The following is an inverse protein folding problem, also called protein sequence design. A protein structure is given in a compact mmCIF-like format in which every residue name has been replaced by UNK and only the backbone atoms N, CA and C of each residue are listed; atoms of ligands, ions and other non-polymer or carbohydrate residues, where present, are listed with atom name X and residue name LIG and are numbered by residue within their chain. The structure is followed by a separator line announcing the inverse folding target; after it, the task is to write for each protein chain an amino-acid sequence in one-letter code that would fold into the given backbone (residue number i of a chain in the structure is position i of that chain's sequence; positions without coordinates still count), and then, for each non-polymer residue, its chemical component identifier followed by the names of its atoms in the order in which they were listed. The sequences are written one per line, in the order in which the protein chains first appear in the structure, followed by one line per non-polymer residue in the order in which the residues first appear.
data_IF_781575193818
#
_entry.id   IF_781575193818
#
_cell.length_a   1.000
_cell.length_b   1.000
_cell.length_c   1.000
_cell.angle_alpha   90.00
_cell.angle_beta   90.00
_cell.angle_gamma   90.00
#
_symmetry.space_group_name_H-M   'P 1'
#
loop_
_entity.id
_entity.type
_entity.pdbx_description
1 polymer ?
#
# COMPACT_ATOMS: atom_id res chain seq x y z
N UNK A 1 -13.41 12.90 -20.97
CA UNK A 1 -14.54 11.10 -20.61
C UNK A 1 -14.41 11.53 -19.07
N UNK A 2 -15.72 11.48 -18.30
CA UNK A 2 -15.49 11.26 -16.85
C UNK A 2 -16.22 10.12 -16.37
N UNK A 3 -15.50 9.70 -15.66
CA UNK A 3 -15.67 8.55 -14.57
C UNK A 3 -16.20 8.87 -13.40
N UNK A 4 -17.41 8.33 -13.30
CA UNK A 4 -18.17 8.19 -11.68
C UNK A 4 -18.39 7.11 -11.29
N UNK A 5 -17.25 6.51 -10.30
CA UNK A 5 -17.30 5.79 -9.33
C UNK A 5 -18.06 5.95 -8.18
N UNK A 6 -19.59 5.51 -7.77
CA UNK A 6 -20.24 5.01 -7.55
C UNK A 6 -20.40 4.08 -6.16
N UNK A 7 -20.28 4.27 -5.09
CA UNK A 7 -20.08 3.01 -3.79
C UNK A 7 -21.33 3.36 -2.78
N UNK A 8 -21.63 2.06 -2.02
CA UNK A 8 -23.08 1.99 -1.22
C UNK A 8 -22.82 3.32 -0.52
N UNK A 9 -22.32 4.11 -0.29
CA UNK A 9 -22.93 5.34 0.87
C UNK A 9 -22.52 6.10 -0.11
N UNK A 10 -23.09 6.65 -1.69
CA UNK A 10 -23.28 7.53 -2.09
C UNK A 10 -22.41 8.65 -2.69
N UNK A 11 -20.81 8.26 -2.23
CA UNK A 11 -20.04 9.05 -2.39
C UNK A 11 -20.11 9.45 -4.24
N UNK A 12 -20.31 10.72 -4.58
CA UNK A 12 -19.90 10.76 -5.84
C UNK A 12 -18.29 11.31 -6.37
N UNK A 13 -17.55 10.80 -7.14
CA UNK A 13 -16.07 11.85 -6.91
C UNK A 13 -16.33 12.30 -8.39
N UNK A 14 -16.22 13.45 -9.16
CA UNK A 14 -16.13 14.21 -10.67
C UNK A 14 -14.73 13.98 -10.78
N UNK A 15 -14.25 13.60 -11.74
CA UNK A 15 -12.83 13.45 -12.33
C UNK A 15 -12.50 13.63 -13.74
N UNK A 16 -12.27 15.15 -14.32
CA UNK A 16 -11.59 15.03 -15.53
C UNK A 16 -10.72 14.97 -16.40
N UNK A 17 -10.45 14.48 -17.57
CA UNK A 17 -8.81 13.58 -17.85
C UNK A 17 -7.88 13.99 -18.65
N UNK A 18 -7.05 14.14 -17.86
CA UNK A 18 -5.54 14.43 -18.52
C UNK A 18 -5.05 13.16 -17.84
N UNK A 19 -3.33 13.33 -17.97
CA UNK A 19 -2.55 12.26 -17.39
C UNK A 19 -2.37 12.76 -16.06
N UNK A 20 -2.21 13.28 -15.59
CA UNK A 20 -2.86 13.54 -14.23
C UNK A 20 -3.30 12.47 -13.01
N UNK A 21 -4.42 11.81 -13.90
CA UNK A 21 -5.36 11.16 -13.36
C UNK A 21 -5.09 9.43 -13.19
N UNK A 22 -4.29 9.03 -14.28
CA UNK A 22 -3.87 7.45 -13.54
C UNK A 22 -3.54 7.22 -12.67
N UNK A 23 -2.20 8.35 -12.24
CA UNK A 23 -2.46 8.88 -10.97
C UNK A 23 -2.97 8.85 -9.83
N UNK A 24 -4.04 9.69 -10.02
CA UNK A 24 -5.14 10.49 -9.02
C UNK A 24 -6.10 8.82 -8.95
N UNK A 25 -6.66 8.31 -9.49
CA UNK A 25 -7.37 7.09 -9.33
C UNK A 25 -7.11 5.73 -8.78
N UNK A 26 -5.60 5.43 -9.50
CA UNK A 26 -4.57 4.47 -9.09
C UNK A 26 -4.65 5.17 -7.20
N UNK A 27 -3.95 6.43 -6.56
CA UNK A 27 -3.71 6.56 -5.01
C UNK A 27 -5.03 6.67 -4.48
N UNK A 28 -6.38 6.63 -4.95
CA UNK A 28 -7.82 6.84 -4.59
C UNK A 28 -8.27 5.47 -4.48
N UNK A 29 -7.85 4.45 -5.45
CA UNK A 29 -8.44 2.99 -4.81
C UNK A 29 -7.23 2.28 -3.85
N UNK A 30 -6.16 3.24 -4.31
CA UNK A 30 -4.98 2.54 -2.56
C UNK A 30 -5.67 2.96 -1.87
N UNK A 31 -5.98 3.86 -1.45
CA UNK A 31 -5.97 4.68 -0.10
C UNK A 31 -7.84 3.94 0.31
N UNK A 32 -8.46 3.78 -0.53
CA UNK A 32 -9.89 3.42 -0.29
C UNK A 32 -10.04 1.92 0.36
N UNK A 33 -9.04 1.03 -0.61
CA UNK A 33 -8.47 -0.11 -0.21
C UNK A 33 -7.59 -0.65 1.21
N UNK A 34 -6.80 0.43 1.27
CA UNK A 34 -5.90 0.37 2.36
C UNK A 34 -7.44 0.81 4.09
N UNK A 35 -8.29 1.76 3.54
CA UNK A 35 -9.42 2.10 4.65
C UNK A 35 -10.34 0.95 4.94
N UNK A 36 -10.47 0.51 3.71
CA UNK A 36 -11.27 -1.13 3.73
C UNK A 36 -11.02 -2.00 4.43
N UNK A 37 -9.48 -2.43 4.12
CA UNK A 37 -9.16 -3.25 4.99
C UNK A 37 -8.59 -3.50 6.39
N UNK A 38 -8.81 -1.73 6.69
CA UNK A 38 -8.36 -1.58 8.27
C UNK A 38 -6.97 -1.57 8.46
N UNK A 39 -5.74 -1.71 6.96
CA UNK A 39 -4.42 -1.71 6.93
C UNK A 39 -3.56 -0.51 8.09
N UNK A 40 -4.05 0.47 8.46
CA UNK A 40 -3.86 1.19 9.57
C UNK A 40 -3.68 0.52 10.94
N UNK A 41 -4.58 0.01 11.33
CA UNK A 41 -5.53 -0.75 12.80
C UNK A 41 -4.63 -2.05 12.32
N UNK A 42 -4.20 -2.81 11.41
CA UNK A 42 -3.32 -4.02 11.58
C UNK A 42 -2.09 -3.48 12.02
N UNK A 43 -1.46 -2.61 11.01
CA UNK A 43 -0.48 -2.07 11.73
C UNK A 43 0.56 -1.68 13.23
N UNK A 44 -1.03 -1.05 13.42
CA UNK A 44 -1.02 -0.43 14.65
C UNK A 44 -1.04 -1.56 15.63
N UNK A 45 -2.05 -2.72 15.59
CA UNK A 45 -2.09 -4.03 16.24
C UNK A 45 -0.71 -4.61 16.57
N UNK A 46 0.36 -4.76 15.11
CA UNK A 46 1.53 -5.04 15.42
C UNK A 46 2.62 -4.36 16.03
N UNK A 47 2.63 -3.25 15.82
CA UNK A 47 3.18 -2.20 16.18
C UNK A 47 3.23 -1.15 17.69
N UNK A 48 1.83 -2.15 18.02
CA UNK A 48 1.11 -1.30 19.72
C UNK A 48 2.86 -1.45 20.81
N UNK A 49 3.54 -2.32 20.97
CA UNK A 49 4.99 -2.22 21.57
C UNK A 49 5.65 -1.42 21.05
N UNK A 50 5.78 -0.55 20.01
CA UNK A 50 6.76 -0.11 19.23
C UNK A 50 6.35 1.68 19.48
N UNK A 51 4.98 2.07 19.49
CA UNK A 51 4.42 3.16 19.52
C UNK A 51 3.59 3.41 20.96
N UNK A 52 4.09 4.98 21.42
CA UNK A 52 3.42 4.84 22.53
C UNK A 52 2.32 5.11 22.34
N UNK A 53 0.90 4.86 23.63
CA UNK A 53 -0.69 5.02 23.77
C UNK A 53 -0.80 6.03 23.66
N UNK A 54 -0.35 7.25 23.74
CA UNK A 54 -0.60 8.51 24.06
C UNK A 54 -0.63 9.65 22.41
N UNK A 55 0.01 8.72 21.27
CA UNK A 55 0.17 9.73 19.83
C UNK A 55 -0.70 9.47 19.11
N UNK A 56 -1.32 10.84 18.76
CA UNK A 56 -2.32 11.13 17.66
C UNK A 56 -2.29 10.36 16.80
N UNK A 57 -0.74 10.58 16.06
CA UNK A 57 -0.43 9.67 14.68
C UNK A 57 0.68 8.54 14.95
N UNK A 58 0.01 7.49 14.76
CA UNK A 58 -0.28 5.87 15.23
C UNK A 58 1.19 5.45 14.48
N UNK A 59 2.20 4.59 14.50
CA UNK A 59 2.81 4.17 13.37
C UNK A 59 2.21 3.55 12.42
N UNK A 60 1.04 3.08 12.60
CA UNK A 60 -0.04 2.01 11.45
C UNK A 60 -0.66 3.90 10.54
N UNK A 61 -0.91 4.53 10.95
CA UNK A 61 -1.41 5.96 10.51
C UNK A 61 -0.14 6.38 9.87
N UNK A 62 0.61 6.97 10.16
CA UNK A 62 1.98 7.11 9.67
C UNK A 62 2.50 6.70 8.56
N UNK A 63 2.88 5.26 8.89
CA UNK A 63 3.38 3.90 7.65
C UNK A 63 2.29 3.59 6.42
N UNK A 64 0.99 4.12 6.27
CA UNK A 64 -0.41 3.83 5.39
C UNK A 64 0.04 5.23 4.75
N UNK A 65 -0.36 6.33 5.86
CA UNK A 65 -0.34 7.58 4.61
C UNK A 65 0.86 7.95 4.19
N UNK A 66 1.89 7.87 4.36
CA UNK A 66 3.24 7.25 3.38
C UNK A 66 2.82 6.31 2.18
N UNK A 67 2.76 5.25 2.63
CA UNK A 67 2.54 4.43 1.27
C UNK A 67 1.68 4.93 0.37
N UNK A 68 0.28 5.39 0.83
CA UNK A 68 -0.89 6.63 -0.52
C UNK A 68 0.12 7.67 -0.70
N UNK A 69 0.84 8.27 -0.15
CA UNK A 69 1.72 9.19 -1.00
C UNK A 69 2.67 8.94 -1.85
N UNK A 70 3.16 7.77 -1.56
CA UNK A 70 3.90 7.21 -2.65
C UNK A 70 3.63 6.59 -3.81
N UNK A 71 2.23 6.24 -3.59
CA UNK A 71 1.32 5.97 -4.87
C UNK A 71 1.08 7.32 -5.38
N UNK A 72 0.94 8.48 -5.00
CA UNK A 72 0.49 9.79 -5.21
C UNK A 72 1.54 10.84 -5.95
N UNK A 73 3.09 9.90 -6.25
CA UNK A 73 3.74 10.42 -6.61
C UNK A 73 5.10 10.80 -5.67
N UNK A 74 4.95 11.01 -4.25
CA UNK A 74 5.76 11.25 -3.15
C UNK A 74 6.90 10.94 -3.24
N UNK A 75 7.98 11.72 -2.98
CA UNK A 75 9.54 11.40 -3.47
C UNK A 75 10.18 11.90 -2.51
N UNK A 76 9.84 12.61 -1.31
CA UNK A 76 10.20 12.91 -0.14
C UNK A 76 9.03 13.25 1.41
N UNK A 77 9.64 13.31 2.07
CA UNK A 77 8.86 13.95 3.11
C UNK A 77 7.64 14.86 3.16
N UNK A 78 8.60 16.21 2.52
CA UNK A 78 7.81 17.18 2.38
C UNK A 78 6.64 17.61 1.27
N UNK A 79 6.50 15.94 0.22
CA UNK A 79 5.51 16.03 -0.43
C UNK A 79 4.63 14.91 0.55
N UNK A 80 3.83 15.37 1.66
CA UNK A 80 3.04 14.92 2.18
C UNK A 80 1.59 15.60 1.88
N UNK A 81 1.83 17.12 1.13
CA UNK A 81 0.30 17.75 0.69
C UNK A 81 -0.32 17.16 -0.24
N UNK A 82 0.47 16.15 -1.13
CA UNK A 82 -0.17 15.43 -1.85
C UNK A 82 -1.34 14.33 -1.37
N UNK A 83 -1.43 14.22 0.05
CA UNK A 83 -2.40 13.61 0.28
C UNK A 83 -3.48 14.61 1.08
N UNK A 84 -3.36 15.98 0.52
CA UNK A 84 -4.88 16.87 1.14
C UNK A 84 -6.26 16.40 0.04
N UNK A 85 -6.10 15.96 -1.14
CA UNK A 85 -7.14 15.45 -1.63
C UNK A 85 -7.78 14.33 -0.70
N UNK A 86 -7.24 13.67 -0.83
CA UNK A 86 -7.31 12.55 -0.02
C UNK A 86 -7.79 12.83 1.64
N UNK A 87 -7.36 13.26 2.07
CA UNK A 87 -7.79 14.04 3.73
C UNK A 87 -9.27 14.73 3.47
N UNK A 88 -9.17 15.03 2.72
CA UNK A 88 -10.67 16.14 2.04
C UNK A 88 -11.94 14.92 1.88
N UNK A 89 -11.31 13.68 1.36
CA UNK A 89 -12.56 12.49 1.07
C UNK A 89 -12.68 11.72 2.37
N UNK A 90 -11.82 11.77 3.35
CA UNK A 90 -11.90 10.94 4.51
C UNK A 90 -11.44 9.88 4.49
N UNK A 91 -10.11 9.30 3.12
CA UNK A 91 -9.64 8.13 3.09
C UNK A 91 -8.40 8.05 3.63
N UNK A 92 -7.60 9.18 3.73
CA UNK A 92 -6.88 9.20 4.80
C UNK A 92 -6.62 10.21 6.02
N UNK A 93 -5.73 9.69 7.06
CA UNK A 93 -5.51 10.31 8.26
C UNK A 93 -4.95 11.64 7.69
N UNK A 94 -4.87 12.94 8.28
CA UNK A 94 -4.14 14.04 8.01
C UNK A 94 -2.79 13.78 8.99
N UNK A 95 -1.64 14.25 8.16
CA UNK A 95 -0.13 13.90 9.39
C UNK A 95 0.11 15.68 8.90
N UNK A 96 -0.41 15.79 10.63
CA UNK A 96 -0.04 17.41 11.18
C UNK A 96 1.24 18.00 10.41
N UNK A 97 2.68 17.56 10.20
CA UNK A 97 3.67 17.93 9.75
C UNK A 97 4.44 16.80 9.00
N UNK A 98 5.30 16.83 8.18
CA UNK A 98 6.73 16.27 7.94
C UNK A 98 7.52 15.84 8.96
N UNK A 99 7.90 17.00 10.03
CA UNK A 99 8.47 16.70 11.26
C UNK A 99 7.74 15.46 12.08
N UNK A 100 6.59 15.33 12.01
CA UNK A 100 5.73 13.99 12.63
C UNK A 100 6.29 13.09 12.02
N UNK A 101 6.22 13.05 10.85
CA UNK A 101 6.38 11.54 10.03
C UNK A 101 7.99 11.03 10.38
N UNK A 102 8.95 11.75 10.19
CA UNK A 102 10.20 11.99 10.64
C UNK A 102 10.72 11.03 11.68
N UNK A 103 9.84 12.01 12.99
CA UNK A 103 10.17 11.22 14.03
C UNK A 103 9.70 9.79 13.88
N UNK A 104 8.29 9.88 13.84
CA UNK A 104 7.67 8.60 13.75
C UNK A 104 9.15 7.37 12.67
N UNK A 105 9.29 7.45 12.00
CA UNK A 105 10.22 6.28 11.39
C UNK A 105 11.29 6.50 11.72
N UNK A 106 11.99 7.55 12.40
CA UNK A 106 13.39 7.78 13.35
C UNK A 106 12.95 6.22 14.72
N UNK A 107 11.93 6.48 14.66
CA UNK A 107 11.65 5.78 16.26
C UNK A 107 11.18 3.74 15.71
N UNK A 108 10.61 4.20 14.41
CA UNK A 108 11.27 2.74 14.16
C UNK A 108 12.49 1.60 13.87
N UNK A 109 13.11 2.68 13.27
CA UNK A 109 14.46 2.48 12.53
C UNK A 109 15.39 2.23 14.18
N UNK A 110 15.23 2.63 15.02
CA UNK A 110 15.77 2.78 16.49
C UNK A 110 15.34 1.16 17.24
N UNK A 111 14.18 0.77 16.06
CA UNK A 111 13.85 -1.07 16.91
C UNK A 111 13.74 -2.04 15.21
N UNK A 112 14.60 -1.61 14.54
CA UNK A 112 14.25 -2.00 12.49
C UNK A 112 14.52 -3.79 12.79
N UNK A 113 15.16 -4.53 13.50
CA UNK A 113 14.86 -5.80 13.85
C UNK A 113 13.59 -6.29 13.90
N UNK A 114 12.98 -5.71 15.47
CA UNK A 114 11.39 -6.13 15.54
C UNK A 114 10.56 -5.24 15.05
N UNK A 115 10.53 -4.45 14.10
CA UNK A 115 9.92 -3.97 12.59
C UNK A 115 9.87 -4.73 11.73
N UNK A 116 10.62 -5.34 11.39
CA UNK A 116 10.94 -5.97 10.17
C UNK A 116 9.69 -7.70 10.14
N UNK A 117 9.82 -8.12 11.53
CA UNK A 117 8.94 -9.34 11.87
C UNK A 117 8.00 -9.28 12.29
N UNK A 118 7.69 -7.99 12.60
CA UNK A 118 6.30 -7.68 12.86
C UNK A 118 5.65 -6.92 11.73
N UNK A 119 6.12 -6.07 10.74
CA UNK A 119 5.70 -5.75 9.43
C UNK A 119 5.76 -7.10 8.58
N UNK A 120 6.25 -7.98 8.61
CA UNK A 120 6.01 -9.71 7.79
C UNK A 120 5.01 -9.95 8.40
N UNK A 121 4.53 -10.11 9.46
CA UNK A 121 3.04 -10.64 10.08
C UNK A 121 2.01 -9.81 9.46
N UNK A 122 2.20 -8.41 9.79
CA UNK A 122 1.00 -7.29 9.78
C UNK A 122 0.95 -7.72 8.25
N UNK A 123 1.57 -7.49 7.24
CA UNK A 123 1.70 -7.98 5.53
C UNK A 123 0.97 -8.97 5.49
N UNK A 124 1.07 -10.46 6.35
CA UNK A 124 0.59 -11.57 6.24
C UNK A 124 -1.10 -11.44 6.33
N UNK A 125 -1.55 -10.95 7.36
CA UNK A 125 -2.62 -10.44 8.09
C UNK A 125 -3.52 -9.88 6.85
N UNK A 126 -2.71 -8.65 6.76
CA UNK A 126 -3.56 -7.78 5.34
C UNK A 126 -3.68 -9.00 4.42
N UNK A 127 -2.92 -9.62 3.84
CA UNK A 127 -3.32 -10.29 2.69
C UNK A 127 -4.25 -11.46 3.12
N UNK A 128 -4.84 -12.11 3.94
CA UNK A 128 -5.52 -12.75 4.48
C UNK A 128 -6.74 -11.96 4.86
N UNK A 129 -7.04 -10.43 5.13
CA UNK A 129 -8.44 -9.43 5.08
C UNK A 129 -8.33 -9.87 3.89
N UNK A 130 -8.09 -8.98 2.60
CA UNK A 130 -7.81 -9.20 1.46
C UNK A 130 -8.44 -10.08 1.09
N UNK A 131 -8.36 -11.29 0.97
CA UNK A 131 -8.33 -12.44 0.39
C UNK A 131 -10.05 -12.36 0.92
N UNK A 132 -10.20 -12.61 2.11
CA UNK A 132 -11.39 -12.76 2.51
C UNK A 132 -12.57 -11.53 2.29
N UNK A 133 -12.05 -10.81 2.40
CA UNK A 133 -12.92 -9.62 1.44
C UNK A 133 -13.30 -10.10 0.19
N UNK A 134 -12.76 -11.02 -0.55
CA UNK A 134 -13.39 -11.87 -1.94
C UNK A 134 -14.26 -12.55 -2.32
N UNK A 135 -14.79 -13.07 -0.06
CA UNK A 135 -15.66 -14.04 -0.25
C UNK A 135 -15.38 -15.18 -0.90
N UNK A 136 -16.86 -15.24 -1.93
CA UNK A 136 -17.31 -16.50 -3.09
C UNK A 136 -16.20 -16.07 -4.34
N UNK A 137 -15.48 -14.79 -4.41
CA UNK A 137 -14.65 -14.44 -5.32
C UNK A 137 -13.24 -14.82 -4.47
N UNK A 138 -12.92 -15.41 -4.22
CA UNK A 138 -11.68 -15.65 -3.22
C UNK A 138 -11.10 -16.69 -3.68
N UNK A 139 -9.86 -16.69 -4.96
CA UNK A 139 -8.95 -17.93 -5.36
C UNK A 139 -8.56 -18.93 -4.26
N UNK A 140 -8.30 -18.70 -3.37
CA UNK A 140 -7.46 -19.33 -2.12
C UNK A 140 -8.84 -20.35 -1.93
N UNK A 141 -10.00 -20.35 -1.96
CA UNK A 141 -11.02 -20.92 -1.48
C UNK A 141 -10.81 -22.38 -2.86
N UNK A 142 -10.92 -22.38 -4.48
CA UNK A 142 -10.64 -22.73 -4.93
C UNK A 142 -9.01 -24.10 -5.14
N UNK A 143 -8.60 -23.42 -4.56
CA UNK A 143 -6.93 -23.53 -4.61
C UNK A 143 -6.36 -25.08 -3.81
N UNK A 144 -6.35 -25.89 -4.11
CA UNK A 144 -5.37 -27.33 -4.06
C UNK A 144 -4.48 -27.34 -3.92
N UNK A 145 -3.37 -28.85 -3.51
CA UNK A 145 -1.92 -29.12 -4.09
C UNK A 145 -1.84 -29.52 -5.47
N UNK A 146 -2.79 -30.69 -6.18
CA UNK A 146 -3.31 -30.45 -7.34
C UNK A 146 -3.35 -29.81 -8.30
N UNK A 147 -4.22 -28.57 -7.95
CA UNK A 147 -4.46 -27.47 -8.68
C UNK A 147 -3.70 -25.99 -7.72
N UNK A 148 -2.82 -25.08 -7.85
CA UNK A 148 -2.45 -24.19 -7.02
C UNK A 148 -3.09 -23.27 -7.87
N UNK A 149 -2.99 -22.23 -6.70
CA UNK A 149 -3.28 -21.06 -7.08
C UNK A 149 -2.05 -20.26 -7.45
N UNK A 150 -1.41 -19.90 -8.82
CA UNK A 150 -0.33 -19.69 -9.89
C UNK A 150 -0.77 -18.21 -9.63
N UNK A 151 -0.08 -17.02 -9.05
CA UNK A 151 0.10 -15.93 -9.17
C UNK A 151 1.44 -15.80 -10.17
N UNK A 152 1.20 -14.89 -10.98
CA UNK A 152 1.89 -14.91 -12.11
C UNK A 152 2.63 -13.02 -11.91
N UNK A 153 3.52 -13.20 -11.23
CA UNK A 153 4.01 -11.72 -10.76
C UNK A 153 5.20 -11.29 -12.03
N UNK A 154 4.80 -10.37 -12.93
CA UNK A 154 5.72 -10.08 -13.74
C UNK A 154 6.23 -9.14 -13.01
N UNK A 155 7.66 -9.06 -13.49
CA UNK A 155 8.31 -7.74 -12.94
C UNK A 155 9.25 -6.93 -13.93
N UNK A 156 9.25 -6.07 -14.83
CA UNK A 156 9.67 -5.02 -15.19
C UNK A 156 10.93 -4.66 -14.47
N UNK A 157 12.09 -5.19 -14.74
CA UNK A 157 13.64 -5.23 -14.34
C UNK A 157 13.67 -3.50 -14.14
N UNK A 158 13.60 -2.17 -13.40
CA UNK A 158 13.85 -0.96 -13.12
C UNK A 158 15.30 -0.84 -12.29
N UNK A 159 16.25 -0.66 -13.66
CA UNK A 159 17.60 0.19 -12.97
C UNK A 159 17.69 1.25 -12.33
N UNK A 160 18.01 1.29 -10.97
CA UNK A 160 17.70 2.56 -10.25
C UNK A 160 19.77 2.72 -9.82
N UNK A 161 20.09 3.92 -10.56
CA UNK A 161 20.77 4.71 -10.40
C UNK A 161 21.18 5.53 -9.16
N UNK A 162 22.01 5.24 -8.01
CA UNK A 162 22.68 6.46 -7.51
C UNK A 162 23.36 7.44 -7.88
N UNK A 163 23.38 8.58 -7.96
CA UNK A 163 24.38 9.75 -8.02
C UNK A 163 25.12 9.63 -6.82
N UNK A 164 26.41 9.09 -6.28
CA UNK A 164 27.14 10.23 -5.46
C UNK A 164 27.71 11.16 -5.84
N UNK A 165 27.84 12.86 -5.24
CA UNK A 165 28.40 13.18 -4.86
C UNK A 165 29.26 13.27 -3.82
N UNK A 166 30.81 12.96 -3.94
CA UNK A 166 31.49 12.86 -3.04
C UNK A 166 31.62 11.41 -2.88
N UNK A 167 31.78 10.54 -3.94
CA UNK A 167 33.17 9.62 -3.51
C UNK A 167 33.16 8.47 -2.40
N UNK A 168 32.19 8.01 -1.90
CA UNK A 168 32.14 6.70 -0.96
C UNK A 168 30.85 6.28 -1.37
N UNK A 169 30.94 4.97 -2.10
CA UNK A 169 29.71 3.24 -2.02
C UNK A 169 28.91 3.91 -3.35
N UNK A 170 29.41 2.81 -4.56
CA UNK A 170 28.30 2.30 -5.44
C UNK A 170 27.66 1.55 -4.20
N UNK A 171 26.05 1.45 -4.13
CA UNK A 171 25.23 0.32 -3.77
C UNK A 171 24.23 -0.01 -4.96
N UNK A 172 25.07 -0.61 -5.98
CA UNK A 172 23.94 -1.36 -7.26
C UNK A 172 22.69 -2.10 -6.51
N UNK A 173 21.54 -1.65 -6.30
CA UNK A 173 20.18 -2.61 -5.69
C UNK A 173 19.31 -2.51 -6.60
N UNK A 174 18.77 -3.27 -7.40
CA UNK A 174 17.73 -3.45 -8.16
C UNK A 174 16.24 -3.61 -7.53
N UNK A 175 15.92 -3.17 -7.62
CA UNK A 175 14.50 -2.42 -7.10
C UNK A 175 13.71 -3.13 -7.53
N UNK A 176 12.44 -4.68 -7.49
CA UNK A 176 11.59 -4.99 -8.46
C UNK A 176 10.44 -4.50 -8.41
N UNK A 177 9.92 -3.93 -9.42
CA UNK A 177 8.43 -3.03 -9.25
C UNK A 177 8.09 -4.05 -9.79
N UNK A 178 6.64 -4.48 -9.17
CA UNK A 178 5.66 -5.53 -9.63
C UNK A 178 4.35 -4.47 -10.83
N UNK A 179 4.45 -4.84 -12.19
CA UNK A 179 3.12 -4.56 -12.66
C UNK A 179 1.46 -5.57 -12.03
N UNK A 180 0.76 -4.95 -12.70
CA UNK A 180 -0.66 -5.62 -12.58
C UNK A 180 -1.00 -6.56 -12.11
N UNK A 181 -0.96 -7.78 -10.98
CA UNK A 181 -1.00 -9.17 -11.13
C UNK A 181 -2.57 -9.66 -11.57
N UNK A 182 -2.13 -10.24 -12.46
CA UNK A 182 -2.84 -11.08 -13.21
C UNK A 182 -2.81 -12.70 -12.45
N UNK A 183 -4.48 -12.93 -12.15
CA UNK A 183 -4.97 -14.18 -11.72
C UNK A 183 -5.43 -15.35 -12.74
N UNK A 184 -4.62 -16.26 -13.06
CA UNK A 184 -5.02 -17.26 -14.39
C UNK A 184 -5.93 -18.06 -13.42
N UNK A 185 -7.10 -18.12 -13.90
CA UNK A 185 -8.19 -19.39 -13.24
C UNK A 185 -7.50 -21.00 -13.59
N UNK A 186 -7.86 -21.89 -13.35
CA UNK A 186 -7.40 -23.00 -13.33
C UNK A 186 -8.09 -23.24 -14.66
N UNK A 187 -7.49 -24.68 -15.43
CA UNK A 187 -8.26 -25.35 -16.76
C UNK A 187 -9.29 -26.16 -16.03
N UNK A 188 -10.71 -25.31 -16.82
CA UNK A 188 -11.63 -26.49 -16.44
C UNK A 188 -10.94 -28.04 -17.52
N UNK A 189 -10.58 -28.99 -16.72
CA UNK A 189 -10.51 -30.27 -17.77
C UNK A 189 -11.96 -30.75 -17.78
N UNK A 190 -12.39 -30.67 -19.38
CA UNK A 190 -13.30 -30.96 -20.09
C UNK A 190 -13.01 -32.99 -19.76
N UNK A 191 -13.92 -33.53 -19.10
CA UNK A 191 -13.87 -35.02 -18.69
C UNK A 191 -13.94 -35.49 -20.31
N UNK A 192 -13.45 -36.24 -21.15
CA UNK A 192 -13.59 -37.49 -21.92
C UNK A 192 -12.58 -38.32 -22.03
#
# INVERSE_FOLDING_TARGET
MTLTVQDHQHLSIDITTDQSICTGAGTLLVADTANTLGIAEVLDEHLAGLTPSAVTHTAGTVMTSLAVALTAGATCLDDLDLLKPLVATGLTRPIDSMTTAHRRIHQLHDHADLVDDKMTRAMRQARTLAWNALGALNPIASATRDDPLIIDIDASLIHIHSNTQNGRTDLQRRLRVPPPVRLRRPRTGSGR
#
